data_IF_933452488661
#
_entry.id   IF_933452488661
#
_cell.length_a   1.000
_cell.length_b   1.000
_cell.length_c   1.000
_cell.angle_alpha   90.00
_cell.angle_beta   90.00
_cell.angle_gamma   90.00
#
_symmetry.space_group_name_H-M   'P 1'
#
loop_
_entity.id
_entity.type
_entity.pdbx_description
1 polymer ?
#
# COMPACT_ATOMS: atom_id res chain seq x y z
N UNK A 1 -9.75 24.07 -11.76
CA UNK A 1 -9.36 24.24 -10.34
C UNK A 1 -8.43 24.65 -10.08
N UNK A 2 -8.51 25.27 -8.84
CA UNK A 2 -7.72 26.52 -8.47
C UNK A 2 -6.60 25.61 -7.39
N UNK A 3 -5.69 26.12 -6.32
CA UNK A 3 -4.42 25.84 -5.63
C UNK A 3 -5.05 24.39 -5.03
N UNK A 4 -6.78 24.91 -4.18
CA UNK A 4 -7.02 23.84 -2.84
C UNK A 4 -7.39 22.68 -3.60
N UNK A 5 -7.97 22.47 -4.90
CA UNK A 5 -8.31 21.17 -5.75
C UNK A 5 -6.50 20.06 -5.57
N UNK A 6 -6.03 20.64 -6.27
CA UNK A 6 -4.43 20.16 -6.28
C UNK A 6 -3.70 19.78 -4.89
N UNK A 7 -4.13 20.50 -4.33
CA UNK A 7 -3.75 20.17 -2.55
C UNK A 7 -4.32 18.97 -2.15
N UNK A 8 -5.50 18.86 -1.92
CA UNK A 8 -6.39 18.02 -1.59
C UNK A 8 -6.47 16.66 -2.04
N UNK A 9 -5.88 16.51 -3.65
CA UNK A 9 -5.76 15.03 -4.38
C UNK A 9 -3.89 14.97 -3.77
N UNK A 10 -3.08 15.80 -3.54
CA UNK A 10 -2.25 15.22 -3.02
C UNK A 10 -2.12 14.79 -1.36
N UNK A 11 -3.04 15.37 -0.96
CA UNK A 11 -2.97 15.29 0.47
C UNK A 11 -3.87 13.44 1.07
N UNK A 12 -4.82 13.31 -0.27
CA UNK A 12 -6.17 12.10 0.07
C UNK A 12 -4.36 11.01 -0.48
N UNK A 13 -3.75 11.19 -1.63
CA UNK A 13 -2.53 10.42 -2.13
C UNK A 13 -1.50 9.26 -1.56
N UNK A 14 -1.07 10.61 -0.28
CA UNK A 14 -0.35 10.43 0.47
C UNK A 14 -1.00 9.95 2.28
N UNK A 15 -1.88 10.00 1.69
CA UNK A 15 -2.98 9.77 2.95
C UNK A 15 -3.23 8.18 2.85
N UNK A 16 -3.59 7.59 1.51
CA UNK A 16 -3.54 6.23 1.08
C UNK A 16 -2.21 5.79 1.01
N UNK A 17 -0.95 6.32 1.00
CA UNK A 17 0.40 5.38 1.05
C UNK A 17 1.00 5.19 2.00
N UNK A 18 0.72 6.42 3.24
CA UNK A 18 0.70 6.39 4.39
C UNK A 18 -0.08 4.75 5.57
N UNK A 19 -1.44 5.03 5.12
CA UNK A 19 -2.13 3.97 5.32
C UNK A 19 -1.68 2.59 5.25
N UNK A 20 -1.15 2.33 4.07
CA UNK A 20 -0.95 1.17 3.38
C UNK A 20 0.41 0.87 4.07
N UNK A 21 1.56 1.68 4.23
CA UNK A 21 2.93 1.64 5.21
C UNK A 21 2.33 1.08 6.66
N UNK A 22 1.60 1.66 6.77
CA UNK A 22 1.41 2.03 8.59
C UNK A 22 0.74 0.45 8.67
N UNK A 23 -0.50 -0.03 7.59
CA UNK A 23 -0.75 -1.86 7.25
C UNK A 23 0.41 -2.61 7.26
N UNK A 24 1.49 -2.37 6.29
CA UNK A 24 2.52 -2.89 6.15
C UNK A 24 4.00 -3.62 7.41
N UNK A 25 3.52 -2.25 7.86
CA UNK A 25 4.68 -2.37 9.50
C UNK A 25 3.88 -3.12 10.28
N UNK A 26 2.11 -3.13 10.53
CA UNK A 26 1.69 -2.99 11.51
C UNK A 26 1.27 -4.76 11.41
N UNK A 27 1.32 -5.46 10.16
CA UNK A 27 0.91 -6.45 10.19
C UNK A 27 1.23 -7.67 9.38
N UNK A 28 2.52 -6.90 8.31
CA UNK A 28 3.42 -7.97 7.62
C UNK A 28 4.77 -7.76 9.13
N UNK A 29 5.16 -6.97 9.32
CA UNK A 29 5.83 -7.26 10.19
C UNK A 29 6.49 -8.14 10.89
N UNK A 30 5.48 -8.28 11.95
CA UNK A 30 5.30 -8.77 12.81
C UNK A 30 4.70 -10.62 12.85
N UNK A 31 4.75 -11.03 11.09
CA UNK A 31 4.43 -12.43 10.75
C UNK A 31 5.49 -13.17 10.84
N UNK A 32 6.50 -12.81 11.09
CA UNK A 32 7.93 -13.86 11.92
C UNK A 32 7.99 -13.83 13.24
N UNK A 33 7.34 -13.13 13.98
CA UNK A 33 7.44 -13.45 15.59
C UNK A 33 6.31 -14.30 15.61
N UNK A 34 5.05 -14.34 15.22
CA UNK A 34 4.03 -14.72 15.69
C UNK A 34 3.96 -16.90 15.09
N UNK A 35 4.48 -16.76 14.35
CA UNK A 35 4.84 -18.16 13.93
C UNK A 35 5.92 -18.90 14.21
N UNK A 36 6.67 -18.61 14.90
CA UNK A 36 8.29 -19.32 14.75
C UNK A 36 8.42 -19.91 16.53
N UNK A 37 7.33 -20.82 16.79
CA UNK A 37 7.69 -21.73 17.25
C UNK A 37 9.03 -23.09 17.26
N UNK A 38 8.89 -23.02 16.02
CA UNK A 38 9.72 -23.86 15.07
C UNK A 38 10.98 -23.64 14.68
N UNK A 39 11.50 -23.75 14.39
CA UNK A 39 12.59 -23.31 13.77
C UNK A 39 13.40 -24.14 12.30
N UNK A 40 12.41 -24.46 11.84
CA UNK A 40 13.02 -25.12 10.03
C UNK A 40 12.21 -23.93 9.09
N UNK A 41 11.40 -22.76 9.19
CA UNK A 41 10.61 -22.13 8.47
C UNK A 41 11.00 -21.01 8.14
N UNK A 42 11.55 -20.74 8.46
CA UNK A 42 12.04 -19.25 8.45
C UNK A 42 12.29 -18.48 6.82
N UNK A 43 12.74 -19.64 5.66
CA UNK A 43 12.72 -18.93 4.34
C UNK A 43 11.16 -19.63 3.99
N UNK A 44 9.83 -19.97 4.51
CA UNK A 44 8.56 -19.95 4.04
C UNK A 44 7.45 -18.73 4.46
N UNK A 45 8.67 -18.27 5.70
CA UNK A 45 7.65 -17.49 6.23
C UNK A 45 7.90 -16.39 5.30
N UNK A 46 9.50 -15.60 5.20
CA UNK A 46 10.02 -14.76 4.38
C UNK A 46 9.29 -14.77 3.00
N UNK A 47 9.15 -16.07 2.21
CA UNK A 47 8.45 -15.45 1.16
C UNK A 47 6.64 -15.31 0.91
N UNK A 48 6.62 -16.01 2.14
CA UNK A 48 5.12 -15.18 2.06
C UNK A 48 4.88 -14.15 2.97
N UNK A 49 5.61 -13.93 3.54
CA UNK A 49 5.42 -12.54 3.90
C UNK A 49 6.08 -11.20 2.59
N UNK A 50 6.99 -11.47 1.69
CA UNK A 50 7.20 -10.91 0.39
C UNK A 50 6.08 -10.98 -0.14
N UNK A 51 5.46 -11.81 -0.72
CA UNK A 51 4.50 -12.31 -1.36
C UNK A 51 3.25 -11.54 -1.38
N UNK A 52 3.06 -11.28 -0.18
CA UNK A 52 2.05 -10.65 0.36
C UNK A 52 2.02 -9.35 0.44
N UNK A 53 3.36 -8.69 1.23
CA UNK A 53 3.81 -7.22 0.71
C UNK A 53 3.82 -6.96 -0.43
N UNK A 54 4.04 -7.52 -1.55
CA UNK A 54 4.31 -7.02 -3.22
C UNK A 54 2.86 -7.11 -3.48
N UNK A 55 1.98 -8.70 -3.00
CA UNK A 55 0.67 -8.03 -3.49
C UNK A 55 -0.29 -6.61 -3.23
N UNK A 56 0.02 -6.23 -2.01
CA UNK A 56 -0.92 -5.18 -1.14
C UNK A 56 -0.26 -4.06 -2.06
N UNK A 57 0.88 -3.92 -2.56
CA UNK A 57 1.98 -2.47 -2.49
C UNK A 57 1.15 -2.77 -4.08
N UNK A 58 0.94 -3.85 -5.36
CA UNK A 58 0.49 -4.05 -5.96
C UNK A 58 -0.82 -3.10 -6.06
N UNK A 59 -1.67 -3.32 -5.59
CA UNK A 59 -3.27 -3.16 -5.26
C UNK A 59 -2.97 -1.64 -5.02
N UNK A 60 -1.98 -1.15 -4.21
CA UNK A 60 -2.22 0.47 -4.17
C UNK A 60 -1.85 0.86 -5.08
N UNK A 61 -0.55 0.70 -6.02
CA UNK A 61 -0.37 1.06 -7.39
C UNK A 61 -1.49 1.00 -8.27
N UNK A 62 -2.39 0.01 -8.11
CA UNK A 62 -3.32 0.40 -8.69
C UNK A 62 -4.13 1.20 -8.57
N UNK A 63 -4.99 1.09 -7.52
CA UNK A 63 -5.64 2.59 -6.73
C UNK A 63 -5.31 3.79 -7.21
N UNK A 64 -3.95 3.89 -6.72
CA UNK A 64 -3.73 5.26 -7.25
C UNK A 64 -3.40 5.74 -8.66
N UNK A 65 -2.95 4.55 -9.89
CA UNK A 65 -3.26 5.06 -10.65
C UNK A 65 -4.69 5.05 -11.40
N UNK A 66 -6.19 4.52 -10.68
CA UNK A 66 -7.32 5.14 -11.03
C UNK A 66 -8.01 6.27 -10.42
N UNK A 67 -7.25 6.17 -9.26
CA UNK A 67 -7.75 7.74 -9.48
C UNK A 67 -6.67 8.63 -9.75
N UNK A 68 -5.64 8.77 -9.73
CA UNK A 68 -5.09 9.90 -10.74
C UNK A 68 -5.85 9.62 -12.54
N UNK A 69 -6.14 8.64 -13.17
CA UNK A 69 -7.24 8.81 -14.09
C UNK A 69 -8.80 9.48 -14.02
N UNK A 70 -8.99 9.50 -12.82
CA UNK A 70 -10.57 9.84 -12.62
C UNK A 70 -9.92 11.37 -12.46
N UNK A 71 -9.17 11.67 -12.11
CA UNK A 71 -8.53 13.38 -11.72
C UNK A 71 -8.42 13.39 -12.97
N UNK A 72 -7.80 12.90 -13.97
CA UNK A 72 -7.07 13.35 -15.39
C UNK A 72 -8.64 13.90 -16.27
N UNK A 73 -9.42 12.60 -15.64
CA UNK A 73 -11.03 12.86 -16.41
C UNK A 73 -11.52 13.96 -16.19
N UNK A 74 -11.63 14.16 -15.14
CA UNK A 74 -12.53 15.32 -14.31
C UNK A 74 -11.68 17.19 -14.65
N UNK A 75 -10.45 17.23 -15.58
CA UNK A 75 -9.61 17.52 -15.95
C UNK A 75 -9.62 18.12 -17.43
N UNK A 76 -10.28 17.67 -18.24
CA UNK A 76 -10.02 17.10 -19.63
C UNK A 76 -11.53 17.15 -20.38
N UNK A 77 -12.76 17.37 -19.00
CA UNK A 77 -13.88 17.29 -19.56
C UNK A 77 -14.28 18.85 -18.58
#
# INVERSE_FOLDING_TARGET
MGFGGLAIFVVVMWTMILAVAAFLVIFIAPIDMIMFDGQARRLTVSVVQAAIAIIVVVVLVFGLSRMKRIYMQKKLG
#
